data_IF_328487337768
#
_entry.id   IF_328487337768
#
_cell.length_a   1.000
_cell.length_b   1.000
_cell.length_c   1.000
_cell.angle_alpha   90.00
_cell.angle_beta   90.00
_cell.angle_gamma   90.00
#
_symmetry.space_group_name_H-M   'P 1'
#
loop_
_entity.id
_entity.type
_entity.pdbx_description
1 polymer ?
#
# COMPACT_ATOMS: atom_id res chain seq x y z
N UNK A 1 -12.83 14.11 -8.70
CA UNK A 1 -13.20 12.76 -8.64
C UNK A 1 -12.41 12.11 -9.36
N UNK A 2 -11.76 11.06 -8.82
CA UNK A 2 -10.41 10.16 -9.03
C UNK A 2 -10.40 8.47 -8.09
N UNK A 3 -11.59 8.72 -7.92
CA UNK A 3 -11.95 7.01 -7.37
C UNK A 3 -12.42 6.42 -7.49
N UNK A 4 -11.81 5.18 -7.91
CA UNK A 4 -12.55 3.63 -7.84
C UNK A 4 -12.76 2.96 -9.59
N UNK A 5 -13.42 3.92 -10.39
CA UNK A 5 -13.07 2.92 -11.90
C UNK A 5 -12.29 2.44 -12.81
N UNK A 6 -10.80 3.71 -12.60
CA UNK A 6 -9.67 3.50 -13.16
C UNK A 6 -8.80 2.19 -13.00
N UNK A 7 -8.88 2.03 -11.74
CA UNK A 7 -7.93 0.68 -10.82
C UNK A 7 -8.61 -0.91 -11.90
N UNK A 8 -9.75 -0.61 -12.14
CA UNK A 8 -10.72 -1.72 -12.65
C UNK A 8 -10.16 -2.00 -13.85
N UNK A 9 -9.06 -0.88 -15.13
CA UNK A 9 -8.86 -1.03 -16.41
C UNK A 9 -7.79 -2.43 -15.99
N UNK A 10 -7.71 -3.36 -16.96
CA UNK A 10 -6.48 -4.70 -17.11
C UNK A 10 -5.27 -3.92 -17.41
N UNK A 11 -5.16 -2.93 -18.26
CA UNK A 11 -4.29 -2.25 -18.73
C UNK A 11 -3.63 -1.75 -17.57
N UNK A 12 -4.20 -0.94 -16.79
CA UNK A 12 -3.40 -0.23 -15.58
C UNK A 12 -3.20 -1.30 -14.40
N UNK A 13 -3.79 -2.42 -14.59
CA UNK A 13 -3.17 -3.41 -13.09
C UNK A 13 -2.15 -4.39 -14.01
N UNK A 14 -2.00 -4.42 -15.22
CA UNK A 14 -1.12 -4.94 -15.92
C UNK A 14 0.35 -4.00 -15.79
N UNK A 15 0.04 -2.96 -16.39
CA UNK A 15 1.45 -2.16 -16.12
C UNK A 15 1.76 -1.67 -14.64
N UNK A 16 1.11 -1.81 -13.83
CA UNK A 16 0.92 -1.04 -12.22
C UNK A 16 2.58 -2.64 -12.03
N UNK A 17 1.64 -4.02 -12.46
CA UNK A 17 2.71 -5.18 -12.56
C UNK A 17 3.50 -5.42 -12.94
N UNK A 18 4.08 -5.18 -13.93
CA UNK A 18 5.19 -4.94 -14.61
C UNK A 18 6.49 -3.80 -13.67
N UNK A 19 5.46 -2.70 -13.50
CA UNK A 19 6.36 -1.85 -13.09
C UNK A 19 7.37 -2.42 -11.64
N UNK A 20 6.27 -2.74 -10.82
CA UNK A 20 6.34 -4.10 -9.39
C UNK A 20 7.31 -4.85 -9.51
N UNK A 21 7.27 -5.96 -10.67
CA UNK A 21 8.33 -6.52 -11.64
C UNK A 21 9.62 -6.00 -11.55
N UNK A 22 9.77 -4.75 -12.40
CA UNK A 22 10.97 -4.32 -12.75
C UNK A 22 11.99 -4.10 -11.27
N UNK A 23 10.95 -3.34 -10.68
CA UNK A 23 11.94 -2.56 -9.28
C UNK A 23 12.05 -4.04 -8.19
N UNK A 24 11.28 -4.83 -8.71
CA UNK A 24 11.59 -5.85 -7.75
C UNK A 24 12.71 -6.78 -8.11
N UNK A 25 13.29 -6.95 -9.47
CA UNK A 25 14.35 -7.25 -10.36
C UNK A 25 15.36 -6.94 -9.85
N UNK A 26 15.66 -5.58 -9.79
CA UNK A 26 16.79 -4.39 -9.62
C UNK A 26 17.03 -4.00 -8.37
N UNK A 27 16.05 -4.56 -7.37
CA UNK A 27 16.19 -4.45 -5.73
C UNK A 27 17.03 -5.25 -5.25
N UNK A 28 17.89 -5.51 -4.57
CA UNK A 28 18.52 -6.57 -3.55
C UNK A 28 17.62 -6.72 -2.66
N UNK A 29 17.38 -8.02 -2.15
CA UNK A 29 16.45 -7.98 -0.52
C UNK A 29 15.02 -7.71 -0.90
N UNK A 30 14.25 -6.59 0.27
CA UNK A 30 13.29 -6.64 0.63
C UNK A 30 12.56 -5.47 -0.11
N UNK A 31 11.85 -5.71 -0.39
CA UNK A 31 10.68 -4.72 -1.05
C UNK A 31 9.30 -4.89 -0.57
N UNK A 32 8.88 -2.96 -0.29
CA UNK A 32 7.59 -2.64 0.54
C UNK A 32 6.86 -2.41 -0.75
N UNK A 33 5.61 -2.89 -0.99
CA UNK A 33 4.76 -2.40 -1.97
C UNK A 33 3.25 -1.67 -1.24
N UNK A 34 2.96 -0.76 -0.82
CA UNK A 34 1.61 -0.40 0.02
C UNK A 34 0.69 0.14 -1.09
N UNK A 35 -0.70 -0.67 -0.88
CA UNK A 35 -1.79 -0.29 -1.42
C UNK A 35 -2.81 0.42 -0.87
N UNK A 36 -3.56 1.14 -1.61
CA UNK A 36 -4.60 1.99 -0.86
C UNK A 36 -5.61 1.26 0.10
N UNK A 37 -6.09 -0.22 -0.46
CA UNK A 37 -7.34 -0.81 0.59
C UNK A 37 -6.66 -2.71 -0.11
N UNK A 38 -7.28 -3.47 0.82
CA UNK A 38 -7.13 -4.83 0.81
C UNK A 38 -7.68 -5.48 -0.52
N UNK A 39 -8.80 -4.53 -0.84
CA UNK A 39 -9.62 -4.85 -1.80
C UNK A 39 -8.98 -4.66 -3.44
N UNK A 40 -8.03 -3.88 -3.49
CA UNK A 40 -7.11 -3.38 -4.65
C UNK A 40 -6.28 -4.37 -4.49
N UNK A 41 -5.73 -4.42 -3.29
CA UNK A 41 -4.83 -5.99 -3.23
C UNK A 41 -4.92 -7.30 -3.54
N UNK A 42 -6.24 -7.57 -3.11
CA UNK A 42 -7.33 -9.13 -3.84
C UNK A 42 -7.10 -8.71 -5.66
N UNK A 43 -7.92 -7.94 -6.06
CA UNK A 43 -7.89 -7.71 -7.39
C UNK A 43 -7.09 -8.02 -8.20
N UNK A 44 -5.61 -7.08 -8.09
CA UNK A 44 -4.35 -7.29 -8.52
C UNK A 44 -3.83 -8.25 -8.40
N UNK A 45 -3.70 -9.36 -7.37
CA UNK A 45 -3.41 -10.36 -6.79
C UNK A 45 -4.15 -11.47 -8.11
N UNK A 46 -5.59 -11.29 -8.14
CA UNK A 46 -5.70 -12.54 -9.13
C UNK A 46 -6.18 -12.19 -10.53
N UNK A 47 -5.30 -10.51 -10.89
CA UNK A 47 -5.46 -10.50 -11.84
C UNK A 47 -3.89 -10.93 -12.50
N UNK A 48 -2.71 -10.76 -11.31
CA UNK A 48 -1.68 -11.22 -11.70
C UNK A 48 -1.66 -13.27 -11.81
N UNK A 49 -2.06 -13.51 -11.08
CA UNK A 49 -2.37 -14.94 -11.05
C UNK A 49 -3.12 -15.15 -12.69
N UNK A 50 -3.75 -14.98 -13.14
CA UNK A 50 -4.44 -14.80 -14.52
C UNK A 50 -3.44 -14.52 -15.18
N UNK A 51 -2.94 -13.60 -15.90
CA UNK A 51 -2.12 -13.41 -16.52
C UNK A 51 0.07 -13.69 -16.17
N UNK A 52 -0.34 -14.93 -15.36
CA UNK A 52 1.21 -15.41 -15.36
C UNK A 52 1.93 -14.65 -14.76
N UNK A 53 1.58 -12.88 -14.51
CA UNK A 53 2.66 -11.79 -13.37
C UNK A 53 2.69 -12.54 -12.55
N UNK A 54 2.07 -13.00 -11.22
CA UNK A 54 2.62 -13.57 -9.81
C UNK A 54 3.27 -14.70 -10.44
N UNK A 55 3.71 -15.64 -11.13
CA UNK A 55 4.36 -16.55 -10.72
C UNK A 55 6.00 -16.02 -11.01
N UNK A 56 5.59 -14.74 -12.17
CA UNK A 56 7.26 -13.95 -12.45
C UNK A 56 7.95 -13.50 -11.49
N UNK A 57 7.00 -12.90 -10.38
CA UNK A 57 7.13 -11.98 -9.36
C UNK A 57 7.55 -13.03 -8.12
N UNK A 58 7.06 -14.34 -8.00
CA UNK A 58 7.65 -15.62 -7.37
C UNK A 58 8.93 -16.51 -7.58
N UNK A 59 9.33 -16.28 -9.09
CA UNK A 59 10.35 -16.63 -9.36
C UNK A 59 11.49 -15.66 -8.79
N UNK A 60 10.98 -14.98 -8.67
CA UNK A 60 12.35 -13.81 -8.64
C UNK A 60 12.53 -13.12 -7.11
N UNK A 61 11.28 -13.22 -6.12
CA UNK A 61 11.34 -12.67 -4.88
C UNK A 61 10.34 -14.01 -3.67
N UNK A 62 10.79 -14.26 -3.05
CA UNK A 62 9.58 -14.39 -1.80
C UNK A 62 8.20 -13.30 -1.55
N UNK A 63 7.40 -13.86 -2.04
CA UNK A 63 6.03 -12.87 -1.91
C UNK A 63 5.10 -13.22 -1.47
N UNK A 64 4.95 -11.65 -0.04
CA UNK A 64 3.91 -12.19 0.86
C UNK A 64 2.57 -10.95 0.38
N UNK A 65 1.46 -11.18 1.13
CA UNK A 65 0.62 -10.07 1.28
C UNK A 65 0.03 -9.98 2.67
N UNK A 66 -0.18 -8.65 3.26
CA UNK A 66 -0.79 -8.31 4.42
C UNK A 66 -2.87 -8.90 4.42
N UNK A 67 -2.69 -10.10 6.11
CA UNK A 67 -3.36 -10.49 6.44
C UNK A 67 -4.29 -9.90 7.13
N UNK A 68 -5.69 -9.68 6.77
CA UNK A 68 -6.46 -8.69 7.96
C UNK A 68 -6.51 -9.72 9.31
N UNK A 69 -6.58 -11.21 9.23
CA UNK A 69 -6.55 -11.72 10.53
C UNK A 69 -5.08 -11.59 11.27
N UNK A 70 -4.97 -11.41 12.35
CA UNK A 70 -3.87 -11.19 13.51
C UNK A 70 -2.84 -12.60 13.57
N UNK A 71 -3.02 -13.66 13.45
CA UNK A 71 -2.65 -14.88 13.37
C UNK A 71 -1.58 -15.11 12.02
N UNK A 72 -2.34 -15.09 10.62
CA UNK A 72 -1.57 -15.19 9.13
C UNK A 72 -1.02 -14.15 9.35
N UNK A 73 -1.34 -12.66 9.37
CA UNK A 73 -0.55 -11.55 9.46
C UNK A 73 1.03 -11.60 10.67
N UNK A 74 0.82 -12.48 11.58
CA UNK A 74 2.07 -12.85 12.59
C UNK A 74 2.95 -13.73 11.43
N UNK A 75 2.19 -14.64 11.16
CA UNK A 75 3.17 -16.37 10.36
C UNK A 75 3.73 -15.41 9.06
N UNK A 76 2.97 -14.29 8.11
CA UNK A 76 3.12 -14.15 7.23
C UNK A 76 3.99 -13.10 7.45
N UNK A 77 4.69 -12.01 8.54
CA UNK A 77 5.50 -11.02 9.02
C UNK A 77 7.05 -12.12 9.45
N UNK A 78 7.30 -13.06 10.00
CA UNK A 78 8.08 -14.32 10.50
C UNK A 78 8.56 -14.72 9.39
N UNK A 79 8.04 -14.95 8.38
CA UNK A 79 8.47 -15.82 7.29
C UNK A 79 8.85 -14.80 6.28
N UNK A 80 8.33 -13.65 5.56
CA UNK A 80 8.93 -12.39 6.05
C UNK A 80 10.25 -11.92 6.26
N UNK A 81 10.24 -11.86 7.23
CA UNK A 81 11.86 -11.67 7.63
C UNK A 81 12.74 -13.10 7.51
N UNK A 82 12.70 -14.02 8.01
CA UNK A 82 13.42 -14.97 7.24
C UNK A 82 14.00 -15.09 6.17
N UNK A 83 13.17 -14.69 5.45
CA UNK A 83 13.36 -14.86 3.50
C UNK A 83 13.66 -13.61 3.02
N UNK A 84 13.34 -12.81 3.40
CA UNK A 84 13.82 -11.02 2.99
C UNK A 84 15.68 -10.69 3.13
N UNK A 85 16.14 -11.23 4.23
CA UNK A 85 18.24 -11.72 4.16
C UNK A 85 18.46 -12.29 2.93
N UNK A 86 17.98 -13.07 2.41
CA UNK A 86 18.16 -14.49 1.57
C UNK A 86 18.43 -14.05 0.20
N UNK A 87 19.50 -14.51 -0.74
CA UNK A 87 19.82 -14.20 -1.75
C UNK A 87 18.76 -13.71 -3.06
N UNK A 88 17.39 -14.71 -3.14
CA UNK A 88 15.96 -14.09 -3.22
C UNK A 88 15.39 -12.91 -3.11
N UNK A 89 15.55 -12.58 -1.52
CA UNK A 89 14.99 -11.61 -0.92
C UNK A 89 13.22 -11.82 -1.18
N UNK A 90 12.85 -10.89 -0.48
CA UNK A 90 11.27 -10.47 -0.10
C UNK A 90 10.28 -9.62 -0.72
N UNK A 91 9.49 -9.56 -1.08
CA UNK A 91 8.49 -8.30 -1.53
C UNK A 91 7.31 -8.11 -0.71
N UNK A 92 6.70 -7.57 0.01
CA UNK A 92 6.07 -7.42 0.44
C UNK A 92 4.63 -6.42 0.38
N UNK A 93 3.51 -7.05 0.06
CA UNK A 93 2.38 -5.99 -0.16
C UNK A 93 1.44 -5.79 1.18
N UNK A 94 1.41 -4.18 1.48
CA UNK A 94 1.01 -4.19 2.87
C UNK A 94 -0.64 -2.83 2.13
N UNK A 95 -0.82 -2.69 3.29
CA UNK A 95 -2.30 -1.74 3.03
C UNK A 95 -1.70 -0.07 3.45
N UNK A 96 -1.97 0.52 3.19
CA UNK A 96 -1.51 1.97 4.14
C UNK A 96 -2.56 1.83 5.13
N UNK A 97 -1.94 2.61 6.15
CA UNK A 97 -2.82 2.62 7.53
C UNK A 97 -3.39 1.11 7.94
N UNK A 98 -2.53 -0.13 7.43
CA UNK A 98 -2.41 -1.23 8.27
C UNK A 98 -1.80 -1.83 9.07
N UNK A 99 -1.46 -2.85 9.36
CA UNK A 99 -0.89 -3.01 10.23
C UNK A 99 1.12 -2.88 10.17
N UNK A 100 1.18 -3.35 9.22
CA UNK A 100 2.59 -3.06 8.40
C UNK A 100 3.25 -1.53 8.67
N UNK A 101 2.02 -0.70 8.59
CA UNK A 101 2.13 0.35 8.44
C UNK A 101 2.32 1.21 9.56
N UNK A 102 1.96 1.12 10.59
CA UNK A 102 1.14 1.58 12.53
C UNK A 102 2.87 0.84 13.38
N UNK A 103 3.43 -0.30 13.62
CA UNK A 103 3.89 -0.97 14.11
C UNK A 103 5.25 -2.01 13.97
N UNK A 104 5.72 -1.37 12.70
CA UNK A 104 6.70 -2.39 12.12
C UNK A 104 7.75 -1.62 11.22
N UNK A 105 9.15 -2.02 11.94
CA UNK A 105 10.44 -0.79 11.53
C UNK A 105 11.30 -1.87 10.95
N UNK A 106 11.52 -1.64 9.83
CA UNK A 106 12.24 -2.21 8.60
C UNK A 106 13.55 -1.74 8.71
N UNK A 107 14.77 -2.38 8.96
CA UNK A 107 16.14 -2.20 9.36
C UNK A 107 17.06 -2.91 7.63
N UNK A 108 18.04 -2.21 7.63
CA UNK A 108 19.15 -2.84 6.57
C UNK A 108 18.11 -3.27 5.13
N UNK A 109 18.72 -4.73 5.30
CA UNK A 109 17.90 -5.45 3.81
C UNK A 109 16.36 -5.03 4.25
N UNK A 110 15.91 -4.91 5.28
CA UNK A 110 14.43 -5.45 5.05
C UNK A 110 12.96 -4.86 4.37
N UNK A 111 13.86 -3.39 4.07
CA UNK A 111 13.15 -2.71 2.95
C UNK A 111 14.47 -1.76 2.08
N UNK A 112 14.70 -2.21 1.05
CA UNK A 112 15.65 -1.35 0.24
C UNK A 112 14.80 -0.97 -1.04
N UNK A 113 13.62 -1.08 -1.09
CA UNK A 113 12.67 0.23 -1.80
C UNK A 113 11.13 -0.17 -1.41
N UNK A 114 10.49 1.21 -1.43
CA UNK A 114 9.26 1.10 -1.19
C UNK A 114 8.37 1.82 -2.13
N UNK A 115 7.39 1.06 -2.25
CA UNK A 115 6.63 1.00 -3.56
C UNK A 115 5.80 1.73 -2.77
N UNK A 116 5.19 3.06 -3.34
CA UNK A 116 3.61 3.57 -2.77
C UNK A 116 2.91 3.76 -4.14
N UNK A 117 1.70 2.73 -4.16
CA UNK A 117 0.66 2.69 -5.26
C UNK A 117 -0.28 3.77 -4.58
N UNK A 118 -0.92 4.89 -5.89
CA UNK A 118 -1.87 5.86 -5.31
C UNK A 118 -1.30 6.92 -4.27
N UNK A 119 -2.82 7.38 -4.01
CA UNK A 119 -2.45 8.18 -2.57
C UNK A 119 -3.50 8.04 -1.90
N UNK A 120 -3.24 7.66 -0.59
CA UNK A 120 -4.26 7.40 0.60
C UNK A 120 -4.95 8.07 0.62
N UNK A 121 -5.94 8.38 0.37
CA UNK A 121 -6.48 9.62 0.70
C UNK A 121 -7.46 8.79 1.96
N UNK A 122 -8.16 9.13 2.94
CA UNK A 122 -9.22 8.83 3.70
C UNK A 122 -10.41 8.94 2.73
N UNK A 123 -11.58 7.50 3.63
CA UNK A 123 -12.37 7.14 2.76
C UNK A 123 -13.09 8.72 2.86
N UNK A 124 -13.52 9.14 2.02
CA UNK A 124 -14.91 10.33 1.82
C UNK A 124 -15.80 9.88 2.03
N UNK A 125 -16.71 8.47 1.82
CA UNK A 125 -17.75 7.93 2.51
C UNK A 125 -17.63 7.74 3.32
N UNK A 126 -17.19 7.71 4.20
CA UNK A 126 -16.65 7.25 6.03
C UNK A 126 -17.56 8.94 6.45
N UNK A 127 -18.32 8.86 7.47
CA UNK A 127 -19.45 9.95 8.62
C UNK A 127 -18.70 10.61 9.21
N UNK A 128 -17.52 10.24 9.62
CA UNK A 128 -16.79 10.67 10.52
C UNK A 128 -15.91 11.56 9.69
N UNK A 129 -15.17 11.42 8.17
CA UNK A 129 -14.52 12.00 7.11
C UNK A 129 -15.56 13.12 6.92
N UNK A 130 -16.59 12.59 6.14
CA UNK A 130 -17.72 13.82 5.59
C UNK A 130 -17.88 15.40 6.60
N UNK A 131 -18.76 14.37 8.29
CA UNK A 131 -18.84 14.99 8.85
C UNK A 131 -17.01 16.58 9.68
N UNK A 132 -16.32 15.76 9.64
CA UNK A 132 -15.13 16.40 9.68
C UNK A 132 -15.08 17.50 8.97
N UNK A 133 -14.35 17.13 7.36
CA UNK A 133 -14.61 18.08 6.45
C UNK A 133 -15.74 19.04 6.13
N UNK A 134 -16.88 18.78 6.64
CA UNK A 134 -18.08 19.91 6.78
C UNK A 134 -17.73 20.76 7.88
N UNK A 135 -17.09 20.39 9.14
CA UNK A 135 -16.60 21.11 10.24
C UNK A 135 -15.73 21.78 10.03
N UNK A 136 -14.83 21.45 8.95
CA UNK A 136 -13.06 22.26 8.59
C UNK A 136 -13.82 23.11 7.85
N UNK A 137 -14.49 23.17 6.66
CA UNK A 137 -15.04 24.30 5.64
C UNK A 137 -15.87 25.32 6.47
N UNK A 138 -16.45 24.63 7.23
CA UNK A 138 -17.97 25.98 8.36
C UNK A 138 -16.91 26.84 9.06
N UNK A 139 -16.01 26.68 9.26
CA UNK A 139 -14.86 27.27 10.30
C UNK A 139 -13.28 27.51 10.33
N UNK A 140 -13.12 27.16 8.91
CA UNK A 140 -11.51 27.19 8.39
C UNK A 140 -11.54 28.99 8.39
N UNK A 141 -12.69 30.09 8.32
CA UNK A 141 -11.80 31.70 8.49
C UNK A 141 -12.26 31.80 9.88
N UNK A 142 -12.75 31.37 10.58
CA UNK A 142 -13.34 31.82 12.12
C UNK A 142 -12.29 30.76 12.86
N UNK A 143 -11.72 29.57 12.65
CA UNK A 143 -10.90 29.25 13.67
C UNK A 143 -9.78 29.31 13.15
N UNK A 144 -9.63 29.34 11.86
CA UNK A 144 -8.05 29.41 11.46
C UNK A 144 -7.63 27.57 10.99
N UNK A 145 -8.67 26.96 10.70
CA UNK A 145 -8.38 25.82 10.62
C UNK A 145 -8.52 25.10 8.76
N UNK A 146 -7.55 24.26 8.28
CA UNK A 146 -7.60 23.79 7.37
C UNK A 146 -8.74 23.57 6.86
N UNK A 147 -8.93 23.84 5.10
CA UNK A 147 -10.07 23.80 4.23
C UNK A 147 -10.46 22.33 4.00
N UNK A 148 -11.44 21.68 4.14
CA UNK A 148 -11.39 20.10 3.88
C UNK A 148 -10.62 19.55 2.88
N UNK A 149 -10.07 20.18 1.59
CA UNK A 149 -9.01 19.68 0.44
C UNK A 149 -7.86 19.74 1.42
N UNK A 150 -7.19 20.89 2.40
CA UNK A 150 -6.48 20.64 2.63
C UNK A 150 -5.85 20.29 3.73
N UNK A 151 -6.97 19.48 4.56
CA UNK A 151 -6.77 18.63 5.28
C UNK A 151 -7.17 17.25 4.87
N UNK A 152 -7.28 16.69 3.45
CA UNK A 152 -7.36 15.53 2.98
C UNK A 152 -5.91 15.27 2.44
N UNK A 153 -5.40 16.24 2.21
CA UNK A 153 -3.87 16.20 1.72
C UNK A 153 -3.16 16.08 2.34
N UNK A 154 -3.44 16.87 3.61
CA UNK A 154 -2.35 16.46 4.78
C UNK A 154 -2.56 15.09 5.38
N UNK A 155 -3.62 14.21 5.72
CA UNK A 155 -4.09 13.16 5.76
C UNK A 155 -3.91 12.55 4.74
N UNK A 156 -3.09 12.21 3.43
CA UNK A 156 -2.68 11.53 2.68
C UNK A 156 -1.05 11.65 2.77
N UNK A 157 -0.60 12.74 2.86
CA UNK A 157 0.76 13.09 3.08
C UNK A 157 1.08 12.25 4.71
N UNK A 158 0.51 12.31 5.85
CA UNK A 158 0.60 11.60 6.88
C UNK A 158 0.80 9.99 6.74
N UNK A 159 -0.41 9.71 5.82
CA UNK A 159 -0.18 8.01 5.49
C UNK A 159 1.09 7.66 4.87
N UNK A 160 1.08 8.13 3.61
CA UNK A 160 2.24 8.10 2.79
C UNK A 160 3.56 8.37 3.83
N UNK A 161 3.77 9.32 4.60
CA UNK A 161 5.17 9.06 5.43
C UNK A 161 5.19 8.29 6.50
N UNK A 162 3.93 7.83 6.80
CA UNK A 162 4.19 6.41 7.80
C UNK A 162 4.38 5.21 7.17
N UNK A 163 4.73 4.85 5.37
CA UNK A 163 4.44 3.89 4.88
C UNK A 163 6.20 3.69 4.43
N UNK A 164 6.87 5.15 3.90
CA UNK A 164 7.90 5.15 3.92
C UNK A 164 9.03 5.76 4.22
#
# INVERSE_FOLDING_TARGET
>A
ECTNNRTRLPALQDALGASILWVSQVTPHGVLCFLPSYQLMTTLHTRWQETGLWRKLCDIKHVFMESRNVRDHNDNMDDYYKYVGTSKGALLFAVYRGKVSEGMDFKDHQARAVITVGVPFPNMFDMSVKEKMKYNDKYSSTRGLLSSREWLRVQAYRALNQAA
#
